data_IF_347627106137
#
_entry.id   IF_347627106137
#
_cell.length_a   1.000
_cell.length_b   1.000
_cell.length_c   1.000
_cell.angle_alpha   90.00
_cell.angle_beta   90.00
_cell.angle_gamma   90.00
#
_symmetry.space_group_name_H-M   'P 1'
#
loop_
_entity.id
_entity.type
_entity.pdbx_description
1 polymer ?
#
# COMPACT_ATOMS: atom_id res chain seq x y z
N UNK A 1 -20.89 -2.70 -10.08
CA UNK A 1 -20.32 -3.05 -9.79
C UNK A 1 -19.98 -3.66 -11.12
N UNK A 2 -18.97 -3.74 -11.66
CA UNK A 2 -19.16 -3.84 -13.01
C UNK A 2 -18.59 -5.47 -13.68
N UNK A 3 -17.55 -5.93 -12.33
CA UNK A 3 -16.66 -7.15 -13.01
C UNK A 3 -16.65 -8.39 -12.27
N UNK A 4 -17.14 -8.14 -10.94
CA UNK A 4 -17.54 -8.96 -9.89
C UNK A 4 -16.54 -9.34 -8.46
N UNK A 5 -15.68 -8.43 -8.97
CA UNK A 5 -14.32 -8.45 -8.09
C UNK A 5 -14.83 -8.12 -6.78
N UNK A 6 -14.36 -8.75 -5.33
CA UNK A 6 -14.53 -8.39 -4.12
C UNK A 6 -13.68 -7.06 -4.17
N UNK A 7 -14.34 -5.96 -2.79
CA UNK A 7 -13.15 -5.25 -2.38
C UNK A 7 -13.04 -5.33 -1.15
N UNK A 8 -11.43 -5.36 -1.29
CA UNK A 8 -11.29 -5.81 0.25
C UNK A 8 -10.56 -4.18 0.27
N UNK A 9 -10.92 -3.85 1.86
CA UNK A 9 -10.37 -2.45 1.79
C UNK A 9 -9.69 -2.42 3.09
N UNK A 10 -9.31 -3.89 3.67
CA UNK A 10 -8.54 -3.57 4.64
C UNK A 10 -6.93 -4.52 4.49
N UNK A 11 -6.32 -4.84 4.80
CA UNK A 11 -5.08 -6.05 5.00
C UNK A 11 -6.40 -7.13 5.08
N UNK A 12 -5.87 -8.14 4.35
CA UNK A 12 -6.26 -9.54 4.76
C UNK A 12 -5.34 -10.41 4.73
N UNK A 13 -5.20 -11.45 5.85
CA UNK A 13 -4.93 -12.42 6.09
C UNK A 13 -5.29 -13.69 5.60
N UNK A 14 -4.41 -14.37 4.47
CA UNK A 14 -5.32 -15.53 3.74
C UNK A 14 -3.79 -16.82 3.93
N UNK A 15 -4.60 -17.69 3.96
CA UNK A 15 -3.88 -18.98 3.79
C UNK A 15 -3.53 -19.47 2.04
N UNK A 16 -2.49 -19.57 1.61
CA UNK A 16 -2.27 -19.98 0.46
C UNK A 16 -1.35 -21.49 0.28
N UNK A 17 -1.74 -22.55 0.01
CA UNK A 17 -1.07 -23.31 0.36
C UNK A 17 -0.79 -24.06 1.42
N UNK A 18 0.61 -24.28 2.50
CA UNK A 18 1.75 -23.84 3.59
C UNK A 18 1.38 -22.38 3.92
N UNK A 19 1.59 -21.52 3.35
CA UNK A 19 2.48 -20.64 3.79
C UNK A 19 0.99 -19.40 4.31
N UNK A 20 1.02 -18.70 5.42
CA UNK A 20 0.07 -17.79 5.49
C UNK A 20 0.91 -16.16 4.78
N UNK A 21 -0.02 -15.81 4.33
CA UNK A 21 0.01 -14.46 3.71
C UNK A 21 -0.71 -13.05 4.82
N UNK A 22 0.04 -12.33 4.41
CA UNK A 22 -0.65 -10.69 4.93
C UNK A 22 -0.47 -9.43 3.82
N UNK A 23 -1.73 -9.15 2.89
CA UNK A 23 -1.67 -8.50 1.62
C UNK A 23 -2.34 -7.41 2.18
N UNK A 24 -2.13 -6.29 1.55
CA UNK A 24 -3.05 -4.79 1.50
C UNK A 24 -2.14 -3.73 0.38
N UNK A 25 -3.10 -2.57 0.74
CA UNK A 25 -2.39 -1.61 -0.58
C UNK A 25 -1.24 -1.08 0.84
N UNK A 26 -0.78 -0.69 1.62
CA UNK A 26 0.25 -0.14 2.43
C UNK A 26 -0.13 1.09 3.05
N UNK A 27 -1.46 1.88 2.73
CA UNK A 27 -1.68 3.04 2.83
C UNK A 27 -1.90 3.40 4.09
N UNK A 28 -1.09 4.32 5.25
CA UNK A 28 -2.25 4.47 5.83
C UNK A 28 -1.75 3.36 7.25
N UNK A 29 -0.67 2.46 7.28
CA UNK A 29 -0.37 1.77 8.18
C UNK A 29 1.06 2.04 8.61
N UNK A 30 1.76 1.86 9.78
CA UNK A 30 2.66 2.14 10.36
C UNK A 30 2.79 3.34 11.05
N UNK A 31 3.78 3.60 11.76
CA UNK A 31 3.98 5.03 12.34
C UNK A 31 3.66 6.23 11.16
N UNK A 32 3.55 7.47 11.96
CA UNK A 32 3.32 8.59 11.53
C UNK A 32 1.88 8.77 10.43
N UNK A 33 1.97 9.95 9.81
CA UNK A 33 0.91 10.31 8.89
C UNK A 33 -0.32 10.66 9.56
N UNK A 34 0.16 10.92 10.50
CA UNK A 34 -1.32 11.32 11.39
C UNK A 34 -2.97 11.86 10.89
N UNK A 35 -2.03 12.72 9.90
CA UNK A 35 -3.11 14.14 9.28
C UNK A 35 -3.64 13.10 8.20
N UNK A 36 -2.92 12.42 7.23
CA UNK A 36 -3.96 11.99 6.30
C UNK A 36 -4.48 10.86 7.29
N UNK A 37 -4.47 9.69 8.19
CA UNK A 37 -4.92 8.80 8.65
C UNK A 37 -6.23 8.81 8.97
N UNK A 38 -6.15 10.24 10.39
CA UNK A 38 -7.25 10.78 11.09
C UNK A 38 -8.21 11.41 10.16
N UNK A 39 -7.79 12.57 9.24
CA UNK A 39 -8.66 13.31 8.67
C UNK A 39 -9.24 13.29 7.60
N UNK A 40 -7.97 12.77 6.61
CA UNK A 40 -8.14 13.29 5.41
C UNK A 40 -8.94 11.39 5.07
N UNK A 41 -8.08 10.83 5.03
CA UNK A 41 -9.22 9.54 5.26
C UNK A 41 -10.64 9.38 5.44
N UNK A 42 -10.87 9.66 6.68
CA UNK A 42 -12.55 9.62 6.99
C UNK A 42 -12.75 10.55 5.92
N UNK A 43 -12.26 11.97 5.95
CA UNK A 43 -13.25 12.81 5.24
C UNK A 43 -13.63 12.27 3.69
N UNK A 44 -12.65 11.60 2.95
CA UNK A 44 -12.76 11.05 1.79
C UNK A 44 -13.71 9.74 1.51
N UNK A 45 -13.71 8.74 2.43
CA UNK A 45 -14.69 7.67 2.48
C UNK A 45 -16.28 8.15 3.41
N UNK A 46 -16.37 8.98 3.67
CA UNK A 46 -17.84 10.18 4.01
C UNK A 46 -18.40 10.44 3.05
N UNK A 47 -19.54 9.46 3.25
CA UNK A 47 -21.00 10.21 2.81
C UNK A 47 -21.41 11.15 1.93
N UNK A 48 -21.40 11.85 2.91
CA UNK A 48 -21.85 13.24 3.17
C UNK A 48 -20.80 14.01 2.22
N UNK A 49 -19.80 14.11 2.37
CA UNK A 49 -17.95 14.62 1.41
C UNK A 49 -18.13 14.18 -0.11
N UNK A 50 -18.76 12.63 -0.01
CA UNK A 50 -18.32 12.21 -1.46
C UNK A 50 -19.77 12.64 -2.50
N UNK A 51 -20.94 13.23 -1.16
CA UNK A 51 -22.25 13.60 -1.89
C UNK A 51 -22.13 15.16 -2.43
N UNK A 52 -20.96 16.04 -1.55
CA UNK A 52 -21.01 17.06 -1.68
C UNK A 52 -20.19 17.35 -2.97
N UNK A 53 -18.91 16.31 -3.46
CA UNK A 53 -18.39 16.53 -4.62
C UNK A 53 -18.93 16.22 -5.33
N UNK A 54 -20.14 15.07 -5.47
CA UNK A 54 -20.72 14.48 -6.82
C UNK A 54 -21.53 15.94 -7.39
N UNK A 55 -21.49 17.25 -6.66
CA UNK A 55 -22.38 17.95 -6.85
C UNK A 55 -21.22 19.43 -7.67
N UNK A 56 -20.35 18.74 -7.76
CA UNK A 56 -18.89 20.11 -8.47
C UNK A 56 -19.03 19.46 -9.94
N UNK A 57 -19.61 20.97 -10.83
CA UNK A 57 -18.94 20.15 -12.21
C UNK A 57 -17.63 20.02 -12.49
N UNK A 58 -17.53 18.99 -13.63
CA UNK A 58 -16.17 17.98 -13.57
C UNK A 58 -15.35 18.61 -13.92
N UNK A 59 -15.60 19.98 -14.65
CA UNK A 59 -14.16 20.65 -15.45
C UNK A 59 -13.70 21.38 -13.94
N UNK A 60 -14.58 21.63 -12.97
CA UNK A 60 -14.06 22.23 -11.60
C UNK A 60 -13.49 20.94 -11.08
N UNK A 61 -13.73 19.83 -10.44
CA UNK A 61 -13.50 18.96 -10.01
C UNK A 61 -11.54 18.37 -10.76
N UNK A 62 -12.16 18.33 -11.85
CA UNK A 62 -10.89 17.75 -12.45
C UNK A 62 -9.72 18.44 -12.17
N UNK A 63 -9.67 20.27 -12.91
CA UNK A 63 -8.56 21.59 -12.74
C UNK A 63 -8.41 21.59 -11.36
N UNK A 64 -9.29 21.50 -10.04
CA UNK A 64 -8.56 20.71 -8.32
C UNK A 64 -7.60 20.33 -8.19
N UNK A 65 -8.29 18.73 -8.90
CA UNK A 65 -7.31 17.04 -8.66
C UNK A 65 -6.42 17.14 -9.31
N UNK A 66 -6.17 18.25 -10.79
CA UNK A 66 -4.63 18.15 -11.26
C UNK A 66 -4.12 18.74 -10.61
N UNK A 67 -4.42 19.83 -10.12
CA UNK A 67 -3.22 21.18 -9.39
C UNK A 67 -3.34 20.82 -8.13
N UNK A 68 -3.81 19.82 -7.39
CA UNK A 68 -3.30 18.96 -6.04
C UNK A 68 -2.23 17.74 -6.47
N UNK A 69 -2.81 17.07 -7.06
CA UNK A 69 -1.81 15.83 -8.04
C UNK A 69 -0.26 16.19 -8.02
N UNK A 70 -0.37 17.33 -8.92
CA UNK A 70 1.26 17.75 -9.31
C UNK A 70 1.65 18.66 -7.90
N UNK A 71 0.95 19.74 -7.13
CA UNK A 71 1.79 19.59 -6.13
C UNK A 71 2.43 18.53 -5.09
N UNK A 72 1.19 17.82 -4.80
CA UNK A 72 1.68 16.55 -3.99
C UNK A 72 3.02 15.43 -4.32
N UNK A 73 3.01 15.34 -6.10
CA UNK A 73 4.23 15.10 -6.50
C UNK A 73 5.74 15.63 -6.25
N UNK A 74 5.29 16.73 -6.68
CA UNK A 74 6.40 18.00 -5.97
C UNK A 74 7.07 17.98 -4.93
N UNK A 75 6.03 17.86 -4.00
CA UNK A 75 6.36 17.46 -2.02
C UNK A 75 6.93 16.08 -2.07
N UNK A 76 6.49 15.24 -2.69
CA UNK A 76 6.63 13.41 -2.24
C UNK A 76 8.17 12.78 -2.73
N UNK A 77 8.25 13.37 -4.06
CA UNK A 77 8.48 12.60 -5.12
C UNK A 77 10.26 12.13 -4.81
N UNK A 78 11.21 12.86 -4.41
CA UNK A 78 12.44 12.62 -3.65
C UNK A 78 12.64 12.27 -1.91
N UNK A 79 11.33 12.35 -1.60
CA UNK A 79 10.80 11.22 0.10
C UNK A 79 11.04 9.87 -0.28
N UNK A 80 10.00 9.40 -1.22
CA UNK A 80 8.94 8.74 -1.88
C UNK A 80 10.54 6.95 -2.14
N UNK A 81 11.25 7.68 -2.72
CA UNK A 81 11.94 7.23 -3.46
C UNK A 81 13.59 6.31 -2.24
N UNK A 82 13.75 6.91 -0.99
CA UNK A 82 14.50 6.66 -0.10
C UNK A 82 13.47 5.45 0.93
N UNK A 83 14.66 4.46 0.80
CA UNK A 83 14.56 3.18 2.04
C UNK A 83 15.04 4.00 3.26
N UNK A 84 13.39 3.62 3.87
CA UNK A 84 14.36 4.21 6.10
C UNK A 84 14.95 3.08 6.38
N UNK A 85 15.61 1.96 5.98
CA UNK A 85 15.90 0.45 6.75
C UNK A 85 15.11 0.18 7.97
N UNK A 86 15.39 0.30 9.11
CA UNK A 86 14.87 -0.55 10.10
C UNK A 86 13.48 0.48 10.69
N UNK A 87 13.44 1.95 10.18
CA UNK A 87 12.73 2.94 10.45
C UNK A 87 11.60 2.77 9.20
N UNK A 88 11.35 2.35 8.38
CA UNK A 88 10.44 1.91 7.22
C UNK A 88 9.01 1.68 7.90
N UNK A 89 8.26 2.52 7.28
CA UNK A 89 6.65 2.44 8.64
C UNK A 89 6.32 0.99 8.26
N UNK A 90 6.13 0.24 7.12
CA UNK A 90 5.53 -0.75 6.55
C UNK A 90 6.06 -2.06 7.15
N UNK A 91 7.89 -1.74 7.42
CA UNK A 91 8.69 -2.78 8.05
C UNK A 91 8.29 -2.76 9.79
N UNK A 92 7.76 -1.39 10.73
CA UNK A 92 7.62 -1.90 11.44
C UNK A 92 6.31 -2.54 11.84
N UNK A 93 5.23 -1.68 10.74
CA UNK A 93 3.59 -2.62 11.32
C UNK A 93 3.93 -3.68 10.94
N UNK A 94 4.75 -4.72 10.25
CA UNK A 94 5.01 -6.10 9.59
C UNK A 94 5.19 -6.85 11.10
N UNK A 95 6.39 -6.08 12.29
CA UNK A 95 6.92 -6.43 13.25
C UNK A 95 5.77 -6.28 14.38
N UNK A 96 5.34 -5.09 14.07
CA UNK A 96 3.92 -5.42 14.94
C UNK A 96 2.88 -6.47 14.83
N UNK A 97 2.99 -6.48 13.88
CA UNK A 97 1.60 -8.27 13.68
C UNK A 97 2.28 -9.11 13.80
N UNK A 98 3.01 -9.16 13.17
CA UNK A 98 3.78 -10.47 13.61
C UNK A 98 4.15 -11.02 15.46
N UNK A 99 4.16 -9.73 16.20
CA UNK A 99 4.22 -10.03 17.38
C UNK A 99 3.06 -10.80 18.06
N UNK A 100 1.64 -10.61 17.45
CA UNK A 100 0.46 -11.05 17.46
C UNK A 100 0.60 -11.85 16.80
N UNK A 101 0.79 -12.54 15.06
CA UNK A 101 0.66 -14.03 14.55
C UNK A 101 1.48 -14.08 13.40
N UNK A 102 2.24 -14.68 13.26
CA UNK A 102 3.16 -14.91 12.55
C UNK A 102 2.94 -15.07 10.99
N UNK A 103 2.96 -14.85 10.04
CA UNK A 103 2.97 -14.95 8.93
C UNK A 103 4.71 -14.97 7.82
N UNK A 104 4.13 -15.90 7.23
CA UNK A 104 5.37 -16.57 5.91
C UNK A 104 5.82 -14.79 5.23
N UNK A 105 4.69 -14.65 4.93
CA UNK A 105 4.74 -13.54 3.87
C UNK A 105 3.90 -11.89 4.39
N UNK A 106 4.52 -10.88 4.35
CA UNK A 106 3.91 -9.55 4.55
C UNK A 106 3.75 -9.09 2.91
N UNK A 107 2.44 -8.81 1.72
CA UNK A 107 2.78 -8.25 0.78
C UNK A 107 2.23 -6.94 0.71
N UNK A 108 2.92 -5.88 0.14
CA UNK A 108 2.06 -4.45 0.30
C UNK A 108 2.69 -3.60 -0.97
N UNK A 109 1.90 -2.78 -1.27
CA UNK A 109 2.42 -1.69 -2.23
C UNK A 109 2.82 0.01 -1.39
N UNK A 110 2.14 0.52 -2.22
CA UNK A 110 2.47 2.21 -1.81
C UNK A 110 3.50 2.77 -1.42
N UNK A 111 4.83 2.17 -1.46
CA UNK A 111 5.89 2.33 -1.25
C UNK A 111 6.95 2.65 -2.49
N UNK A 112 5.99 2.39 -3.58
CA UNK A 112 6.73 2.30 -4.74
C UNK A 112 7.95 1.90 -4.97
N UNK A 113 8.75 1.04 -4.25
CA UNK A 113 9.93 0.89 -4.12
C UNK A 113 9.83 -0.54 -4.00
N UNK A 114 10.55 -1.26 -4.86
CA UNK A 114 10.19 -2.82 -4.88
C UNK A 114 11.24 -2.83 -3.50
N UNK A 115 11.04 -3.77 -2.68
CA UNK A 115 11.48 -4.06 -1.25
C UNK A 115 11.13 -5.74 -1.00
N UNK A 116 12.36 -6.36 0.06
CA UNK A 116 12.16 -8.02 -0.13
C UNK A 116 13.08 -7.88 0.98
N UNK A 117 12.61 -7.91 2.42
CA UNK A 117 13.20 -7.43 3.97
C UNK A 117 12.49 -8.40 4.64
N UNK A 118 13.81 -8.81 5.25
CA UNK A 118 13.15 -10.24 6.42
C UNK A 118 12.27 -9.51 7.83
N UNK A 119 11.12 -9.69 8.32
CA UNK A 119 10.57 -9.37 9.45
C UNK A 119 11.12 -9.59 10.72
N UNK A 120 11.24 -11.34 10.61
CA UNK A 120 11.49 -12.21 11.50
C UNK A 120 12.28 -13.17 11.04
N UNK A 121 12.58 -14.55 11.86
CA UNK A 121 12.73 -15.55 11.39
C UNK A 121 11.64 -16.51 10.76
N UNK A 122 11.76 -16.71 9.23
CA UNK A 122 10.96 -17.44 8.43
C UNK A 122 9.79 -16.41 7.95
N UNK A 123 9.95 -15.16 8.19
CA UNK A 123 9.05 -14.24 8.00
C UNK A 123 9.66 -12.53 7.23
N UNK A 124 8.81 -12.84 5.24
CA UNK A 124 9.32 -11.60 4.79
C UNK A 124 8.31 -10.42 4.73
N UNK A 125 9.11 -8.93 4.05
CA UNK A 125 7.86 -8.25 3.81
C UNK A 125 8.43 -7.74 2.90
N UNK A 126 7.60 -7.62 1.56
CA UNK A 126 7.38 -7.87 0.12
C UNK A 126 6.92 -6.78 -0.29
N UNK A 127 7.73 -5.45 -0.84
CA UNK A 127 6.67 -4.21 -1.56
C UNK A 127 6.85 -4.66 -2.99
N UNK A 128 5.65 -4.76 -3.21
CA UNK A 128 5.74 -4.96 -5.01
C UNK A 128 6.06 -3.89 -6.25
N UNK A 129 6.33 -2.30 -5.48
CA UNK A 129 7.09 -1.21 -5.98
C UNK A 129 6.03 -1.08 -7.30
N UNK A 130 6.59 -0.53 -8.15
CA UNK A 130 5.24 -0.32 -9.22
C UNK A 130 6.53 0.12 -11.09
N UNK A 131 5.12 -0.15 -11.76
CA UNK A 131 4.69 0.42 -12.79
C UNK A 131 5.95 1.16 -13.94
N UNK A 132 5.80 1.98 -13.34
CA UNK A 132 6.60 3.14 -14.25
C UNK A 132 7.99 3.50 -14.12
N UNK A 133 8.37 2.73 -13.24
CA UNK A 133 9.85 2.42 -13.04
C UNK A 133 10.74 1.67 -13.05
N UNK A 134 9.99 0.24 -12.25
CA UNK A 134 10.79 -0.99 -12.15
C UNK A 134 9.84 -1.95 -12.61
N UNK A 135 8.74 -1.92 -12.94
CA UNK A 135 7.48 -2.94 -13.69
C UNK A 135 7.58 -4.62 -12.78
N UNK A 136 8.22 -3.79 -11.70
CA UNK A 136 7.89 -5.80 -10.83
C UNK A 136 6.48 -5.81 -10.19
N UNK A 137 6.62 -7.40 -9.79
CA UNK A 137 5.61 -8.15 -9.54
C UNK A 137 6.12 -9.56 -8.79
N UNK A 138 4.89 -9.84 -8.07
CA UNK A 138 5.75 -11.08 -7.01
C UNK A 138 5.01 -11.85 -7.87
N UNK A 139 5.79 -13.26 -7.94
CA UNK A 139 5.54 -14.88 -8.30
C UNK A 139 5.82 -15.79 -7.36
N UNK A 140 4.28 -16.14 -6.78
CA UNK A 140 4.26 -17.67 -5.79
C UNK A 140 4.03 -18.72 -6.37
N UNK A 141 4.96 -19.25 -6.13
CA UNK A 141 4.61 -21.24 -6.69
C UNK A 141 4.13 -22.10 -5.96
N UNK A 142 3.65 -21.30 -4.88
CA UNK A 142 3.17 -22.93 -4.00
C UNK A 142 4.07 -23.00 -2.81
N UNK A 143 5.35 -22.52 -2.99
CA UNK A 143 6.71 -23.01 -1.87
C UNK A 143 7.35 -21.34 -1.22
N UNK A 144 7.46 -20.53 -2.56
CA UNK A 144 8.21 -19.49 -2.28
C UNK A 144 7.38 -18.49 -2.90
N UNK A 145 7.30 -17.45 -2.40
CA UNK A 145 7.30 -15.96 -3.17
C UNK A 145 8.39 -15.19 -3.62
N UNK A 146 8.82 -15.09 -4.77
CA UNK A 146 9.77 -14.12 -5.37
C UNK A 146 9.07 -13.00 -5.95
N UNK A 147 9.98 -11.47 -5.58
CA UNK A 147 9.90 -10.28 -6.76
C UNK A 147 10.29 -10.65 -7.41
N UNK A 148 9.55 -10.33 -8.67
CA UNK A 148 10.03 -10.13 -10.44
C UNK A 148 10.33 -8.90 -10.76
N UNK A 149 11.26 -8.62 -12.10
CA UNK A 149 10.70 -7.63 -13.23
C UNK A 149 10.53 -8.27 -14.19
N UNK A 150 9.64 -7.27 -14.70
CA UNK A 150 9.29 -7.67 -16.35
C UNK A 150 9.90 -6.91 -16.94
N UNK A 151 10.82 -7.70 -17.79
CA UNK A 151 11.84 -7.12 -19.07
C UNK A 151 10.75 -7.04 -20.38
#
# INVERSE_FOLDING_TARGET
QEMGIPILRQPVSQRMGDKLFHIGHGDGLGPGDFAYKRVMKPVFDSRLMQWLFARVHPNLGIGLANKWSQRSRLQNGEADAKYFGEDEWLLVYCREIEQRQHHDYYVFGHRHLPLDVEVGPGSRYINLGEWVNYCTYGVYDGNELVLREFK
#
